data_IF_852307897938
#
_entry.id   IF_852307897938
#
_cell.length_a   1.000
_cell.length_b   1.000
_cell.length_c   1.000
_cell.angle_alpha   90.00
_cell.angle_beta   90.00
_cell.angle_gamma   90.00
#
_symmetry.space_group_name_H-M   'P 1'
#
loop_
_entity.id
_entity.type
_entity.pdbx_description
1 polymer ?
#
# COMPACT_ATOMS: atom_id res chain seq x y z
N UNK A 1 -3.31 13.85 11.75
CA UNK A 1 -2.46 13.74 11.77
C UNK A 1 -1.17 14.09 10.84
N UNK A 2 -0.90 16.05 10.49
CA UNK A 2 -0.19 16.28 9.78
C UNK A 2 1.02 16.15 9.64
N UNK A 3 1.81 15.63 8.62
CA UNK A 3 3.25 15.75 8.74
C UNK A 3 4.27 14.45 9.13
N UNK A 4 3.11 13.54 9.13
CA UNK A 4 4.39 12.32 9.45
C UNK A 4 4.26 11.36 8.21
N UNK A 5 5.65 11.60 7.68
CA UNK A 5 6.02 10.39 6.54
C UNK A 5 5.45 9.38 6.48
N UNK A 6 5.09 8.32 5.67
CA UNK A 6 4.08 6.56 5.91
C UNK A 6 5.23 6.03 5.74
N UNK A 7 5.57 5.01 6.85
CA UNK A 7 6.42 3.50 6.96
C UNK A 7 6.48 2.83 5.35
N UNK A 8 5.29 2.99 5.10
CA UNK A 8 5.02 2.14 3.89
C UNK A 8 3.14 2.59 3.31
N UNK A 9 3.72 2.44 1.94
CA UNK A 9 2.22 2.09 0.87
C UNK A 9 1.70 0.62 1.07
N UNK A 10 0.22 1.26 0.92
CA UNK A 10 -0.21 0.07 0.93
C UNK A 10 -0.81 -0.29 -0.41
N UNK A 11 -0.52 -1.46 -1.13
CA UNK A 11 -1.32 -2.20 -2.31
C UNK A 11 -2.29 -3.03 -2.10
N UNK A 12 -2.87 -3.12 -3.41
CA UNK A 12 -3.46 -4.39 -3.66
C UNK A 12 -3.23 -5.07 -4.81
N UNK A 13 -3.21 -6.17 -5.40
CA UNK A 13 -2.94 -6.60 -6.47
C UNK A 13 -4.24 -7.66 -7.01
N UNK A 14 -4.28 -6.78 -8.24
CA UNK A 14 -5.44 -6.80 -9.29
C UNK A 14 -4.81 -7.21 -10.22
N UNK A 15 -5.56 -8.89 -10.35
CA UNK A 15 -4.50 -9.70 -11.63
C UNK A 15 -6.21 -9.19 -12.64
N UNK A 16 -5.04 -9.53 -13.65
CA UNK A 16 -5.40 -8.54 -14.98
C UNK A 16 -6.11 -10.02 -15.86
N UNK A 17 -6.59 -10.93 -15.75
CA UNK A 17 -7.62 -12.03 -16.67
C UNK A 17 -7.24 -12.28 -17.76
N UNK A 18 -7.23 -11.18 -18.19
CA UNK A 18 -6.80 -11.10 -20.10
C UNK A 18 -5.19 -11.05 -20.16
N UNK A 19 -4.62 -10.84 -19.52
CA UNK A 19 -3.56 -10.17 -19.99
C UNK A 19 -2.09 -10.91 -18.72
N UNK A 20 -2.42 -11.93 -17.70
CA UNK A 20 -2.03 -12.80 -16.98
C UNK A 20 -1.11 -11.92 -16.09
N UNK A 21 -1.37 -10.63 -16.69
CA UNK A 21 0.10 -9.45 -15.34
C UNK A 21 -0.80 -9.13 -14.36
N UNK A 22 -0.01 -9.52 -13.07
CA UNK A 22 -0.50 -8.51 -11.86
C UNK A 22 -0.09 -7.09 -11.82
N UNK A 23 -1.32 -6.68 -11.60
CA UNK A 23 -1.08 -4.84 -11.59
C UNK A 23 -1.00 -4.21 -9.89
N UNK A 24 -0.48 -3.67 -9.31
CA UNK A 24 -0.03 -3.46 -8.25
C UNK A 24 -1.24 -2.06 -8.10
N UNK A 25 -1.92 -2.16 -7.38
CA UNK A 25 -2.42 -0.50 -7.13
C UNK A 25 -2.15 -0.26 -5.78
N UNK A 26 -1.94 1.34 -6.31
CA UNK A 26 -1.65 1.84 -4.16
C UNK A 26 -2.92 2.23 -3.72
N UNK A 27 -3.41 1.80 -3.01
CA UNK A 27 -5.19 1.81 -1.76
C UNK A 27 -5.05 2.42 -0.19
N UNK A 28 -3.76 3.26 -0.36
CA UNK A 28 -3.33 4.00 0.95
C UNK A 28 -1.86 3.68 1.29
N UNK A 29 -2.05 4.11 2.64
CA UNK A 29 -0.88 4.04 3.39
C UNK A 29 -0.65 3.43 4.74
N UNK A 30 0.47 3.08 5.10
CA UNK A 30 0.26 2.70 6.75
C UNK A 30 1.70 2.96 7.31
N UNK A 31 1.38 3.18 8.86
CA UNK A 31 2.11 3.29 9.25
C UNK A 31 2.57 2.29 10.79
N UNK A 32 4.16 2.14 11.15
CA UNK A 32 4.48 1.28 12.23
C UNK A 32 4.43 1.89 12.95
N UNK A 33 3.68 1.29 14.26
CA UNK A 33 3.83 1.92 15.78
C UNK A 33 4.69 0.38 16.53
N UNK A 34 4.69 0.63 18.45
CA UNK A 34 5.85 -0.40 18.70
C UNK A 34 5.32 -1.96 17.98
N UNK A 35 3.71 -1.88 18.33
CA UNK A 35 3.69 -3.66 18.33
C UNK A 35 2.69 -3.52 16.99
N UNK A 36 2.12 -2.50 16.58
CA UNK A 36 0.79 -2.71 15.75
C UNK A 36 1.10 -1.90 14.16
N UNK A 37 0.48 -2.10 13.27
CA UNK A 37 0.54 -1.54 12.16
C UNK A 37 -0.93 -0.80 11.88
N UNK A 38 -0.93 0.93 11.71
CA UNK A 38 -1.62 1.22 11.26
C UNK A 38 -1.93 1.17 9.96
N UNK A 39 -2.60 0.66 9.33
CA UNK A 39 -3.40 1.04 7.56
C UNK A 39 -4.14 2.34 7.63
N UNK A 40 -4.30 2.83 6.72
CA UNK A 40 -4.97 4.05 6.05
C UNK A 40 -5.55 3.98 5.10
N UNK A 41 -6.72 2.89 4.35
CA UNK A 41 -7.01 2.83 3.05
C UNK A 41 -8.00 3.74 2.25
N UNK A 42 -7.71 4.28 0.96
CA UNK A 42 -8.76 5.02 1.05
C UNK A 42 -10.03 4.08 -0.06
N UNK A 43 -9.44 2.99 -0.13
CA UNK A 43 -10.42 2.24 -1.04
C UNK A 43 -10.28 0.46 -0.58
N UNK A 44 -11.49 -0.47 -0.41
CA UNK A 44 -11.34 -1.55 0.29
C UNK A 44 -11.23 -2.99 -0.85
N UNK A 45 -9.76 -3.66 -0.44
CA UNK A 45 -9.59 -4.36 -1.47
C UNK A 45 -10.56 -5.73 -1.87
N UNK A 46 -11.42 -5.72 -3.08
CA UNK A 46 -12.39 -7.29 -3.39
C UNK A 46 -11.53 -8.77 -2.68
N UNK A 47 -10.60 -8.35 -3.58
CA UNK A 47 -10.18 -9.68 -2.82
C UNK A 47 -9.24 -10.19 -2.01
N UNK A 48 -9.28 -8.94 -0.60
CA UNK A 48 -9.24 -9.79 0.57
C UNK A 48 -7.34 -9.22 1.01
N UNK A 49 -6.56 -9.37 -0.25
CA UNK A 49 -5.33 -8.78 0.03
C UNK A 49 -5.04 -8.07 -0.17
N UNK A 50 -3.58 -7.06 1.18
CA UNK A 50 -3.62 -6.26 0.77
C UNK A 50 -1.81 -6.36 0.77
N UNK A 51 -0.84 -5.74 0.15
CA UNK A 51 0.79 -5.94 0.55
C UNK A 51 0.99 -4.49 1.09
N UNK A 52 2.00 -4.64 1.96
CA UNK A 52 2.75 -3.28 2.54
C UNK A 52 3.97 -3.13 1.52
N UNK A 53 4.65 -2.08 1.14
CA UNK A 53 5.98 -1.63 0.64
C UNK A 53 6.20 -0.41 0.93
N UNK A 54 7.82 -0.53 1.80
CA UNK A 54 8.78 0.32 1.80
C UNK A 54 8.68 1.59 0.84
N UNK A 55 8.35 3.05 0.69
CA UNK A 55 8.53 3.94 0.06
C UNK A 55 10.00 4.00 -1.20
N UNK A 56 10.28 3.72 -2.30
CA UNK A 56 11.23 3.50 -2.85
C UNK A 56 11.98 4.79 -2.55
N UNK A 57 13.34 5.15 -2.34
CA UNK A 57 13.98 6.25 -2.10
C UNK A 57 14.31 6.98 -3.24
N UNK A 58 13.46 6.93 -4.19
CA UNK A 58 13.37 7.58 -5.45
C UNK A 58 12.77 8.82 -5.54
N UNK A 59 11.30 8.81 -4.44
CA UNK A 59 10.86 10.32 -4.51
C UNK A 59 11.29 11.01 -3.71
N UNK A 60 12.53 11.33 -2.95
CA UNK A 60 12.97 12.02 -2.26
C UNK A 60 13.66 13.39 -3.12
N UNK A 61 13.81 13.50 -4.31
CA UNK A 61 14.46 14.09 -5.14
C UNK A 61 13.81 14.75 -5.97
#
# INVERSE_FOLDING_TARGET
MKGQIPDYRVNTVIGDSENGKDRWTSIGVAFQNKDTITVLMDAVPVNGKIVLTKPKLRDAQ
#
